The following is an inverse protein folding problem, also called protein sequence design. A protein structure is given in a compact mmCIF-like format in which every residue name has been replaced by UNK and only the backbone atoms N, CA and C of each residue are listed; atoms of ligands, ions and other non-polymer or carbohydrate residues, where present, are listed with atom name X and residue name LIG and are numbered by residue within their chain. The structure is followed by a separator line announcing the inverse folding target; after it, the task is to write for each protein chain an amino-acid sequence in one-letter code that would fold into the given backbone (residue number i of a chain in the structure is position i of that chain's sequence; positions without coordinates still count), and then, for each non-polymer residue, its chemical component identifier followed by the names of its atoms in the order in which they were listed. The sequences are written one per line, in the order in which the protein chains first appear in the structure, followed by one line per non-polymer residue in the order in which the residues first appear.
data_IF_515954667991
#
_entry.id   IF_515954667991
#
_cell.length_a   1.000
_cell.length_b   1.000
_cell.length_c   1.000
_cell.angle_alpha   90.00
_cell.angle_beta   90.00
_cell.angle_gamma   90.00
#
_symmetry.space_group_name_H-M   'P 1'
#
loop_
_entity.id
_entity.type
_entity.pdbx_description
1 polymer ?
#
# COMPACT_ATOMS: atom_id res chain seq x y z
N UNK A 1 3.72 16.66 5.24
CA UNK A 1 3.65 15.79 4.10
C UNK A 1 2.04 15.92 4.34
N UNK A 2 1.46 15.19 2.78
CA UNK A 2 0.35 15.22 3.19
C UNK A 2 -0.55 13.59 2.81
N UNK A 3 -0.95 12.72 3.54
CA UNK A 3 -1.13 11.74 3.14
C UNK A 3 -2.14 11.82 2.16
N UNK A 4 -1.98 10.72 1.09
CA UNK A 4 -3.10 10.94 0.54
C UNK A 4 -4.64 9.70 0.65
N UNK A 5 -5.37 10.64 0.17
CA UNK A 5 -6.87 9.99 0.33
C UNK A 5 -7.08 8.48 -0.23
N UNK A 6 -8.11 7.62 0.01
CA UNK A 6 -8.13 6.28 -0.64
C UNK A 6 -7.94 6.15 -2.17
N UNK A 7 -8.94 7.17 -3.06
CA UNK A 7 -8.87 6.86 -4.62
C UNK A 7 -7.23 6.96 -4.92
N UNK A 8 -6.55 8.13 -4.62
CA UNK A 8 -5.54 8.38 -4.89
C UNK A 8 -4.47 7.08 -4.35
N UNK A 9 -4.67 6.38 -3.61
CA UNK A 9 -3.95 5.14 -2.91
C UNK A 9 -4.13 4.15 -3.81
N UNK A 10 -4.71 4.03 -4.13
CA UNK A 10 -6.18 2.97 -4.89
C UNK A 10 -5.34 3.02 -6.27
N UNK A 11 -5.69 4.37 -6.76
CA UNK A 11 -4.85 5.00 -8.37
C UNK A 11 -3.36 4.57 -8.43
N UNK A 12 -2.34 4.68 -7.61
CA UNK A 12 -1.40 4.33 -7.34
C UNK A 12 -1.79 2.86 -7.24
N UNK A 13 -1.62 2.34 -6.31
CA UNK A 13 -2.10 0.86 -6.67
C UNK A 13 -2.08 0.03 -7.89
N UNK A 14 -3.41 0.35 -8.76
CA UNK A 14 -3.90 0.08 -9.86
C UNK A 14 -2.42 0.30 -10.68
N UNK A 15 -1.88 1.38 -11.13
CA UNK A 15 -1.27 1.78 -12.22
C UNK A 15 0.21 0.82 -11.64
N UNK A 16 0.53 0.55 -10.74
CA UNK A 16 1.71 -0.66 -10.31
C UNK A 16 1.20 -2.15 -10.88
N UNK A 17 0.37 -2.59 -10.68
CA UNK A 17 -0.42 -3.62 -11.47
C UNK A 17 -0.99 -3.83 -12.94
N UNK A 18 -0.47 -2.70 -13.26
CA UNK A 18 -0.78 -2.69 -14.84
C UNK A 18 0.38 -2.69 -15.29
N UNK A 19 1.75 -1.86 -14.43
CA UNK A 19 3.02 -1.97 -15.16
C UNK A 19 3.73 -3.57 -14.86
N UNK A 20 3.31 -3.83 -14.15
CA UNK A 20 3.54 -4.96 -13.76
C UNK A 20 3.21 -6.37 -14.69
N UNK A 21 1.83 -5.57 -15.50
CA UNK A 21 1.36 -6.57 -16.82
C UNK A 21 0.50 -7.66 -15.53
N UNK A 22 0.04 -7.86 -14.63
CA UNK A 22 -0.98 -8.25 -13.21
C UNK A 22 -1.85 -7.33 -13.29
N UNK A 23 -2.54 -7.24 -14.81
CA UNK A 23 -3.90 -6.39 -14.79
C UNK A 23 -5.07 -7.79 -13.80
N UNK A 24 -5.73 -6.92 -12.80
CA UNK A 24 -7.33 -8.06 -13.02
C UNK A 24 -8.00 -7.48 -13.89
N UNK A 25 -8.46 -8.58 -14.86
CA UNK A 25 -9.04 -8.54 -15.62
C UNK A 25 -10.76 -8.38 -15.75
N UNK A 26 -11.28 -8.43 -14.08
CA UNK A 26 -12.32 -8.10 -13.54
C UNK A 26 -12.12 -7.50 -12.23
N UNK A 27 -13.28 -7.08 -11.53
CA UNK A 27 -13.07 -6.57 -9.76
C UNK A 27 -13.39 -7.96 -8.95
N UNK A 28 -13.16 -9.07 -9.62
CA UNK A 28 -12.88 -10.60 -9.23
C UNK A 28 -11.63 -11.50 -8.36
N UNK A 29 -11.08 -10.56 -9.78
CA UNK A 29 -9.26 -10.90 -9.98
C UNK A 29 -8.75 -11.33 -8.25
N UNK A 30 -8.51 -12.18 -7.54
CA UNK A 30 -8.31 -12.75 -6.48
C UNK A 30 -6.71 -11.81 -6.43
N UNK A 31 -6.30 -11.56 -5.17
CA UNK A 31 -4.96 -10.95 -5.22
C UNK A 31 -3.83 -12.12 -4.56
N UNK A 32 -4.32 -13.04 -3.89
CA UNK A 32 -4.25 -14.43 -3.44
C UNK A 32 -3.50 -15.22 -4.77
N UNK A 33 -4.27 -15.25 -5.68
CA UNK A 33 -3.75 -16.02 -7.14
C UNK A 33 -2.97 -14.91 -8.26
N UNK A 34 -2.74 -13.56 -7.98
CA UNK A 34 -2.44 -12.64 -8.87
C UNK A 34 -0.97 -12.90 -8.54
N UNK A 35 -0.51 -13.66 -9.65
CA UNK A 35 1.24 -14.00 -9.97
C UNK A 35 1.54 -14.78 -8.71
N UNK A 36 3.43 -14.73 -8.78
CA UNK A 36 3.45 -15.33 -7.51
C UNK A 36 4.23 -14.55 -6.16
N UNK A 37 3.88 -15.57 -5.18
CA UNK A 37 4.43 -14.68 -3.80
C UNK A 37 5.36 -13.14 -4.24
N UNK A 38 6.11 -13.49 -4.99
CA UNK A 38 7.34 -12.18 -5.14
C UNK A 38 6.62 -11.42 -6.21
N UNK A 39 5.96 -11.69 -7.05
CA UNK A 39 5.67 -10.39 -7.91
C UNK A 39 4.40 -9.50 -6.91
N UNK A 40 3.95 -10.27 -6.19
CA UNK A 40 3.24 -9.45 -5.19
C UNK A 40 3.80 -8.56 -4.18
N UNK A 41 5.16 -8.99 -3.82
CA UNK A 41 5.96 -8.29 -2.76
C UNK A 41 6.49 -6.86 -4.00
N UNK A 42 6.85 -6.92 -5.04
CA UNK A 42 7.43 -6.17 -6.36
C UNK A 42 6.63 -4.92 -6.24
N UNK A 43 5.48 -5.51 -6.56
CA UNK A 43 4.06 -4.64 -6.65
C UNK A 43 3.90 -3.77 -5.51
N UNK A 44 3.77 -4.45 -4.44
CA UNK A 44 4.09 -3.80 -3.09
C UNK A 44 5.07 -2.99 -2.49
N UNK A 45 6.14 -3.13 -2.95
CA UNK A 45 7.61 -2.35 -3.18
C UNK A 45 7.48 -1.10 -4.16
N UNK A 46 6.93 -1.53 -4.97
CA UNK A 46 6.84 -0.20 -6.36
C UNK A 46 5.56 0.14 -5.78
N UNK A 47 4.72 0.16 -5.00
CA UNK A 47 3.65 1.32 -4.49
C UNK A 47 4.49 1.71 -3.24
N UNK A 48 5.28 1.37 -2.60
CA UNK A 48 5.74 1.85 -1.90
C UNK A 48 6.88 3.15 -2.21
N UNK A 49 7.56 2.44 -3.07
CA UNK A 49 8.34 3.57 -3.73
C UNK A 49 7.47 4.99 -4.55
N UNK A 50 6.71 4.45 -5.21
CA UNK A 50 5.49 5.70 -5.55
C UNK A 50 5.04 6.56 -3.95
N UNK A 51 4.72 6.14 -3.22
CA UNK A 51 4.12 7.19 -2.38
C UNK A 51 5.15 7.94 -1.40
N UNK A 52 6.92 6.87 -1.11
CA UNK A 52 7.84 7.82 -0.93
C UNK A 52 8.51 9.02 -2.02
N UNK A 53 7.98 8.92 -3.19
CA UNK A 53 8.50 9.86 -3.91
C UNK A 53 7.15 10.82 -3.88
N UNK A 54 6.20 10.38 -3.67
CA UNK A 54 4.83 11.85 -3.84
C UNK A 54 4.55 12.20 -3.02
N UNK A 55 4.45 11.73 -1.91
CA UNK A 55 4.58 12.16 -0.63
C UNK A 55 5.32 12.26 0.95
N UNK A 56 6.45 11.01 0.97
CA UNK A 56 7.23 10.91 1.73
C UNK A 56 6.70 9.94 2.51
N UNK A 57 5.52 9.26 2.84
CA UNK A 57 5.13 8.14 3.30
C UNK A 57 5.50 6.80 2.83
N UNK A 58 5.51 5.57 3.47
CA UNK A 58 5.29 4.56 3.28
C UNK A 58 4.46 3.45 4.10
N UNK A 59 4.00 2.02 3.95
CA UNK A 59 3.72 0.98 4.99
C UNK A 59 4.66 -0.02 4.68
N UNK A 60 4.24 -0.67 5.75
CA UNK A 60 5.25 -2.09 6.27
C UNK A 60 4.53 -3.28 5.00
N UNK A 61 5.36 -3.79 4.25
CA UNK A 61 4.94 -4.81 4.01
C UNK A 61 5.23 -6.33 4.52
N UNK A 62 3.92 -6.92 4.95
CA UNK A 62 4.21 -8.01 6.11
C UNK A 62 3.15 -9.31 5.53
N UNK A 63 3.52 -10.11 5.88
CA UNK A 63 3.24 -11.46 5.21
C UNK A 63 1.48 -11.74 5.34
N UNK A 64 0.81 -11.00 5.97
CA UNK A 64 -0.65 -10.54 5.97
C UNK A 64 -0.72 -10.16 4.80
N UNK A 65 -0.27 -8.37 4.55
CA UNK A 65 -0.55 -8.32 3.33
C UNK A 65 -0.17 -9.22 2.05
N UNK A 66 0.75 -9.79 1.68
CA UNK A 66 1.37 -10.81 1.01
C UNK A 66 0.00 -11.46 0.85
N UNK A 67 -0.73 -12.19 1.84
CA UNK A 67 -1.10 -13.61 1.39
C UNK A 67 -2.99 -13.37 1.74
N UNK A 68 -3.19 -11.89 1.40
CA UNK A 68 -5.01 -11.28 1.60
C UNK A 68 -5.73 -12.26 0.59
N UNK A 69 -6.61 -13.28 1.44
CA UNK A 69 -7.22 -13.86 0.22
C UNK A 69 -8.68 -13.20 -0.05
N UNK A 70 -8.94 -13.34 -1.63
CA UNK A 70 -9.83 -12.61 -2.28
C UNK A 70 -9.62 -11.27 -3.23
N UNK A 71 -10.33 -10.78 -3.50
CA UNK A 71 -10.49 -9.50 -3.81
C UNK A 71 -9.24 -8.57 -4.07
N UNK A 72 -8.36 -8.27 -5.16
CA UNK A 72 -6.99 -6.98 -5.82
C UNK A 72 -7.70 -6.33 -4.43
N UNK A 73 -8.80 -5.50 -4.19
CA UNK A 73 -9.28 -4.43 -3.85
C UNK A 73 -9.57 -5.13 -2.20
N UNK A 74 -9.32 -6.23 -1.69
CA UNK A 74 -9.27 -6.57 -0.04
C UNK A 74 -7.46 -6.03 0.08
N UNK A 75 -6.61 -6.25 -0.82
CA UNK A 75 -5.13 -5.99 -0.37
C UNK A 75 -5.32 -4.47 -0.39
N UNK A 76 -6.00 -3.54 -1.45
CA UNK A 76 -5.38 -2.15 -1.70
C UNK A 76 -6.25 -1.72 -0.43
N UNK A 77 -7.21 -2.15 0.13
CA UNK A 77 -8.03 -1.51 2.32
C UNK A 77 -6.91 -1.35 3.09
N UNK A 78 -6.58 -3.12 2.50
CA UNK A 78 -5.66 -3.34 3.74
C UNK A 78 -4.25 -2.98 3.75
N UNK A 79 -3.50 -2.52 2.43
CA UNK A 79 -2.25 -1.87 2.36
C UNK A 79 -2.52 -0.46 2.56
N UNK A 80 -4.11 0.07 2.27
CA UNK A 80 -3.84 1.62 2.92
C UNK A 80 -4.26 1.78 4.57
N UNK A 81 -5.08 0.57 5.58
CA UNK A 81 -4.79 0.63 6.56
C UNK A 81 -3.48 0.65 6.95
N UNK A 82 -2.54 0.22 6.47
CA UNK A 82 -1.10 -0.21 7.01
C UNK A 82 -0.63 1.05 7.17
N UNK A 83 -0.90 1.90 5.92
CA UNK A 83 -0.42 3.25 5.52
C UNK A 83 -0.60 4.08 6.54
N UNK A 84 -1.92 3.92 6.87
CA UNK A 84 -2.92 5.04 7.93
C UNK A 84 -2.06 4.98 9.24
N UNK A 85 -1.93 3.73 9.60
CA UNK A 85 -1.32 2.99 11.35
C UNK A 85 -0.09 3.74 11.60
N UNK A 86 1.08 3.30 10.17
CA UNK A 86 2.07 3.96 9.95
C UNK A 86 2.42 5.58 10.55
N UNK A 87 1.53 6.23 9.56
CA UNK A 87 1.25 7.71 9.06
C UNK A 87 0.39 8.28 10.80
N UNK A 88 -0.32 8.10 11.33
CA UNK A 88 -0.88 8.36 12.92
C UNK A 88 0.65 8.23 13.53
N UNK A 89 0.87 6.90 14.03
CA UNK A 89 2.24 6.41 14.78
C UNK A 89 3.58 7.63 14.77
N UNK A 90 3.80 8.18 13.24
CA UNK A 90 4.77 9.33 13.24
C UNK A 90 4.52 11.07 13.83
N UNK A 91 2.99 10.97 13.16
CA UNK A 91 2.32 12.14 13.63
C UNK A 91 2.42 12.41 15.16
N UNK A 92 2.02 10.92 16.21
CA UNK A 92 2.01 11.11 17.61
C UNK A 92 3.75 11.43 18.05
N UNK A 93 4.34 10.68 17.28
CA UNK A 93 5.91 10.63 17.77
C UNK A 93 6.46 11.77 17.64
N UNK A 94 6.08 12.89 16.09
CA UNK A 94 6.48 14.16 16.35
C UNK A 94 6.16 15.32 17.11
N UNK A 95 4.67 14.91 17.62
CA UNK A 95 3.79 16.34 18.58
C UNK A 95 4.82 15.35 20.31
N UNK A 96 5.36 14.24 20.27
CA UNK A 96 5.67 14.11 21.27
C UNK A 96 7.29 14.86 21.51
N UNK A 97 7.77 14.47 20.21
CA UNK A 97 9.58 15.21 20.10
C UNK A 97 9.79 16.88 20.28
N UNK A 98 7.92 17.28 19.45
CA UNK A 98 7.99 18.97 19.73
C UNK A 98 7.79 18.97 20.71
N UNK A 99 7.70 18.65 22.11
CA UNK A 99 7.20 18.76 23.49
C UNK A 99 8.22 18.92 24.39
N UNK A 100 9.55 17.92 23.87
CA UNK A 100 10.54 17.46 24.68
C UNK A 100 11.48 18.44 24.14
N UNK A 101 11.32 18.98 23.09
CA UNK A 101 12.24 19.98 22.57
C UNK A 101 11.65 21.52 23.13
#
# INVERSE_FOLDING_TARGET
MKRPDFDSFRTIFLECLVQANLKPLNGSTRWDELGSLEARCQILEAVNAKLQDSCGLGFEINHRLLKVEGPVESAIIQAYHELNTIYLVEKINNKIRARLN
#
